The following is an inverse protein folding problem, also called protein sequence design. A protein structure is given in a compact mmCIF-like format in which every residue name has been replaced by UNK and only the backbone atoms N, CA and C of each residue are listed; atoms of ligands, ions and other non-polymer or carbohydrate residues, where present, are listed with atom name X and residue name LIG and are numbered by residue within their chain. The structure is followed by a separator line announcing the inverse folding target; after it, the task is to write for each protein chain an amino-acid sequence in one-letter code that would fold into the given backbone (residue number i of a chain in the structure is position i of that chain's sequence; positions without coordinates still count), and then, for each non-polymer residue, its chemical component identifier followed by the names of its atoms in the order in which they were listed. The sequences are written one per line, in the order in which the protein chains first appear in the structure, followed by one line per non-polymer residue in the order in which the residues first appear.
data_IF_833732459068
#
_entry.id   IF_833732459068
#
_cell.length_a   1.000
_cell.length_b   1.000
_cell.length_c   1.000
_cell.angle_alpha   90.00
_cell.angle_beta   90.00
_cell.angle_gamma   90.00
#
_symmetry.space_group_name_H-M   'P 1'
#
loop_
_entity.id
_entity.type
_entity.pdbx_description
1 polymer ?
#
# COMPACT_ATOMS: atom_id res chain seq x y z
N UNK A 1 41.78 -21.88 -26.70
CA UNK A 1 40.58 -21.70 -26.35
C UNK A 1 40.66 -20.48 -25.55
N UNK A 2 39.69 -19.80 -25.46
CA UNK A 2 39.17 -18.56 -24.90
C UNK A 2 38.20 -18.86 -23.67
N UNK A 3 38.37 -18.57 -22.75
CA UNK A 3 37.49 -18.53 -21.72
C UNK A 3 36.49 -17.52 -22.07
N UNK A 4 35.25 -17.82 -22.46
CA UNK A 4 34.41 -17.31 -22.50
C UNK A 4 34.03 -16.08 -20.96
N UNK A 5 34.39 -15.31 -20.39
CA UNK A 5 33.54 -14.48 -19.51
C UNK A 5 31.60 -15.10 -19.48
N UNK A 6 31.73 -15.52 -18.36
CA UNK A 6 30.03 -15.42 -17.62
C UNK A 6 30.04 -14.36 -16.52
N UNK A 7 30.55 -13.59 -16.96
CA UNK A 7 30.38 -11.58 -16.28
C UNK A 7 28.95 -11.45 -17.33
N UNK A 8 28.81 -11.34 -18.29
CA UNK A 8 27.77 -10.79 -19.35
C UNK A 8 26.41 -10.77 -19.28
N UNK A 9 25.53 -12.21 -18.66
CA UNK A 9 24.37 -12.82 -18.36
C UNK A 9 23.03 -11.92 -17.43
N UNK A 10 23.96 -11.29 -16.27
CA UNK A 10 23.46 -10.99 -15.40
C UNK A 10 23.24 -9.50 -15.17
N UNK A 11 23.97 -8.62 -16.02
CA UNK A 11 24.87 -6.89 -15.76
C UNK A 11 23.16 -6.25 -15.83
N UNK A 12 21.90 -6.81 -16.39
CA UNK A 12 21.07 -6.20 -16.60
C UNK A 12 19.55 -6.58 -15.91
N UNK A 13 19.35 -7.37 -15.50
CA UNK A 13 18.59 -7.56 -14.57
C UNK A 13 18.55 -7.46 -13.27
N UNK A 14 17.21 -6.85 -12.64
CA UNK A 14 17.38 -6.17 -11.38
C UNK A 14 17.01 -7.25 -10.35
N UNK A 15 17.93 -7.15 -9.23
CA UNK A 15 17.92 -7.78 -8.19
C UNK A 15 16.97 -7.79 -7.39
N UNK A 16 15.94 -6.29 -7.85
CA UNK A 16 14.67 -6.83 -7.23
C UNK A 16 13.68 -6.64 -7.99
N UNK A 17 12.19 -6.95 -7.88
CA UNK A 17 11.30 -6.77 -9.06
C UNK A 17 10.52 -5.62 -8.40
N UNK A 18 10.29 -6.02 -6.69
CA UNK A 18 9.36 -4.88 -6.62
C UNK A 18 10.24 -3.95 -5.52
N UNK A 19 9.52 -2.58 -5.17
CA UNK A 19 10.14 -1.48 -4.24
C UNK A 19 8.94 -1.04 -3.55
N UNK A 20 8.56 -0.90 -2.08
CA UNK A 20 7.36 -0.23 -1.59
C UNK A 20 8.05 0.81 -0.78
N UNK A 21 7.92 1.78 -1.36
CA UNK A 21 7.77 3.07 -0.81
C UNK A 21 7.14 3.53 0.53
N UNK A 22 8.18 3.45 1.44
CA UNK A 22 7.73 3.71 3.14
C UNK A 22 8.12 4.84 3.68
N UNK A 23 7.20 6.07 4.24
CA UNK A 23 5.53 5.01 4.58
C UNK A 23 4.06 6.12 4.08
N UNK A 24 3.31 5.51 3.38
CA UNK A 24 2.20 6.73 4.10
C UNK A 24 1.22 6.59 5.15
N UNK A 25 0.32 7.32 5.58
CA UNK A 25 0.00 6.80 6.55
C UNK A 25 -1.82 7.22 6.55
N UNK A 26 -2.29 5.89 6.94
CA UNK A 26 -3.72 6.27 7.43
C UNK A 26 -4.17 6.99 8.57
N UNK A 27 -4.63 8.11 9.04
CA UNK A 27 -4.87 8.86 9.58
C UNK A 27 -6.43 9.41 10.24
N UNK A 28 -7.08 9.19 11.30
CA UNK A 28 -8.34 10.11 11.39
C UNK A 28 -8.00 11.60 11.87
N UNK A 29 -8.70 12.27 11.01
CA UNK A 29 -9.21 13.88 11.18
C UNK A 29 -10.08 13.86 11.99
N UNK A 30 -10.05 14.58 13.25
CA UNK A 30 -10.99 14.85 14.09
C UNK A 30 -12.05 15.46 13.68
N UNK A 31 -11.42 16.99 13.35
CA UNK A 31 -12.08 17.89 12.46
C UNK A 31 -12.74 17.54 11.22
N UNK A 32 -12.65 17.28 9.97
CA UNK A 32 -13.49 16.75 9.35
C UNK A 32 -13.90 15.14 9.35
N UNK A 33 -13.87 14.60 10.41
CA UNK A 33 -14.18 13.04 10.83
C UNK A 33 -13.91 12.15 9.49
N UNK A 34 -12.83 12.51 8.89
CA UNK A 34 -12.28 11.29 7.77
C UNK A 34 -11.48 10.80 8.09
N UNK A 35 -11.34 9.52 7.24
CA UNK A 35 -9.66 8.51 7.00
C UNK A 35 -9.10 9.57 6.44
N UNK A 36 -7.81 10.01 6.20
CA UNK A 36 -6.75 10.36 4.80
C UNK A 36 -5.92 9.70 5.39
N UNK A 37 -5.75 10.31 4.11
CA UNK A 37 -4.05 9.27 3.22
C UNK A 37 -3.04 10.73 3.61
N UNK A 38 -2.08 10.09 4.54
CA UNK A 38 -0.99 11.15 4.61
C UNK A 38 0.45 10.67 4.40
N UNK A 39 1.23 11.28 3.48
CA UNK A 39 2.42 11.06 2.99
C UNK A 39 3.84 11.33 4.44
N UNK A 40 4.23 10.60 4.60
CA UNK A 40 5.40 11.69 5.50
C UNK A 40 6.60 12.34 4.99
N UNK A 41 7.33 13.06 5.28
CA UNK A 41 7.97 14.42 5.09
C UNK A 41 9.04 13.14 3.81
N UNK A 42 9.70 12.05 3.93
CA UNK A 42 10.48 11.48 3.21
C UNK A 42 9.66 11.22 1.90
N UNK A 43 8.50 10.51 1.94
CA UNK A 43 8.15 10.34 1.18
C UNK A 43 7.38 10.91 0.11
N UNK A 44 7.00 12.10 0.51
CA UNK A 44 6.30 13.20 -0.52
C UNK A 44 7.37 13.80 -0.68
N UNK A 45 8.97 13.72 -0.73
CA UNK A 45 10.09 14.51 -1.04
C UNK A 45 10.23 13.45 -2.26
N UNK A 46 10.07 11.95 -1.94
CA UNK A 46 10.68 11.31 -2.90
C UNK A 46 9.19 11.27 -4.18
N UNK A 47 7.84 11.40 -4.10
CA UNK A 47 6.98 11.70 -4.64
C UNK A 47 7.32 12.75 -5.62
N UNK A 48 7.58 13.73 -4.94
CA UNK A 48 7.50 15.75 -5.52
C UNK A 48 8.70 15.42 -6.64
N UNK A 49 9.84 14.25 -6.33
CA UNK A 49 10.95 14.49 -7.25
C UNK A 49 11.16 12.99 -8.27
N UNK A 50 9.72 12.85 -8.39
CA UNK A 50 10.04 11.59 -9.31
C UNK A 50 10.69 11.23 -10.67
N UNK A 51 11.05 11.94 -11.37
CA UNK A 51 12.22 11.74 -12.52
C UNK A 51 13.20 11.37 -11.52
N UNK A 52 13.66 11.79 -10.31
CA UNK A 52 14.93 11.38 -10.07
C UNK A 52 14.93 10.20 -9.31
N UNK A 53 13.45 9.82 -8.49
CA UNK A 53 13.87 8.88 -7.41
C UNK A 53 13.01 7.33 -8.40
N UNK A 54 12.03 7.50 -8.94
CA UNK A 54 10.93 7.10 -9.01
C UNK A 54 10.79 6.53 -10.74
N UNK A 55 11.02 6.86 -11.90
CA UNK A 55 11.20 6.81 -12.78
C UNK A 55 12.72 5.79 -13.36
N UNK A 56 13.86 5.79 -12.36
CA UNK A 56 14.88 5.49 -12.98
C UNK A 56 14.67 3.89 -12.18
N UNK A 57 13.50 3.41 -11.45
CA UNK A 57 13.08 2.34 -10.97
C UNK A 57 11.85 1.54 -12.11
N UNK A 58 11.31 2.01 -12.48
CA UNK A 58 10.62 2.10 -13.57
C UNK A 58 10.71 1.81 -15.04
N UNK A 59 12.11 2.67 -15.50
CA UNK A 59 12.69 2.09 -16.43
C UNK A 59 13.37 0.91 -16.74
N UNK A 60 14.15 0.55 -15.06
CA UNK A 60 14.95 -0.74 -15.10
C UNK A 60 13.63 -1.98 -14.62
N UNK A 61 12.70 -1.97 -15.20
CA UNK A 61 11.55 -3.14 -14.95
C UNK A 61 11.20 -3.36 -13.75
N UNK A 62 11.86 -1.99 -12.45
CA UNK A 62 11.17 -2.57 -10.89
C UNK A 62 9.87 -2.03 -10.73
N UNK A 63 8.80 -2.64 -10.25
CA UNK A 63 7.38 -2.26 -9.72
C UNK A 63 7.39 -1.09 -8.25
N UNK A 64 7.24 -0.04 -8.30
CA UNK A 64 7.31 0.57 -7.59
C UNK A 64 5.41 1.20 -6.62
N UNK A 65 5.00 0.38 -5.49
CA UNK A 65 4.33 0.23 -4.72
C UNK A 65 3.99 1.39 -3.27
N UNK A 66 3.21 1.72 -3.19
CA UNK A 66 3.41 3.04 -2.03
C UNK A 66 2.71 1.65 -0.93
N UNK A 67 3.43 2.11 0.45
CA UNK A 67 3.60 1.01 1.16
C UNK A 67 2.36 1.71 2.42
N UNK A 68 1.11 1.49 2.68
CA UNK A 68 -0.06 2.13 3.36
C UNK A 68 0.49 1.14 4.89
N UNK A 69 0.22 2.60 5.82
CA UNK A 69 0.31 2.06 7.40
C UNK A 69 -0.12 2.34 8.02
N UNK A 70 -0.83 1.92 9.61
CA UNK A 70 -1.50 2.71 10.28
C UNK A 70 -0.67 4.05 11.15
N UNK A 71 -1.67 5.27 11.20
CA UNK A 71 -1.12 6.65 11.84
C UNK A 71 -1.26 7.02 12.96
N UNK A 72 -1.53 6.10 14.12
CA UNK A 72 -1.61 6.30 15.06
C UNK A 72 -2.69 6.76 16.09
N UNK A 73 -3.73 7.23 15.29
CA UNK A 73 -4.77 7.84 15.55
C UNK A 73 -6.38 7.08 16.15
N UNK A 74 -6.03 5.76 16.26
CA UNK A 74 -7.29 4.54 16.69
C UNK A 74 -7.56 4.37 15.55
N UNK A 75 -7.89 4.59 14.23
CA UNK A 75 -8.12 4.02 13.31
C UNK A 75 -7.25 3.44 12.38
N UNK A 76 -7.81 2.16 11.58
CA UNK A 76 -6.62 1.41 10.56
C UNK A 76 -7.77 0.61 10.16
N UNK A 77 -6.91 -0.16 9.29
CA UNK A 77 -8.14 -1.11 8.00
C UNK A 77 -8.78 -1.50 8.67
N UNK A 78 -8.79 -2.03 9.87
CA UNK A 78 -9.32 -3.33 10.84
C UNK A 78 -10.77 -2.43 11.83
N UNK A 79 -11.18 -1.36 11.55
CA UNK A 79 -12.54 -0.35 11.66
C UNK A 79 -12.49 0.75 11.23
N UNK A 80 -12.86 0.78 9.86
CA UNK A 80 -13.49 1.76 8.76
C UNK A 80 -14.85 1.80 8.68
N UNK A 81 -15.23 2.70 8.56
CA UNK A 81 -16.96 2.60 7.89
C UNK A 81 -17.30 2.27 6.36
N UNK A 82 -17.80 1.92 6.06
CA UNK A 82 -18.39 1.93 4.80
C UNK A 82 -17.81 3.49 3.97
N UNK A 83 -18.55 4.35 4.69
CA UNK A 83 -18.29 5.65 4.23
C UNK A 83 -16.22 6.15 4.14
N UNK A 84 -15.67 5.77 4.81
CA UNK A 84 -14.69 6.20 5.54
C UNK A 84 -14.03 5.28 4.36
N UNK A 85 -13.69 3.76 4.38
CA UNK A 85 -13.54 3.25 2.98
C UNK A 85 -13.78 3.49 1.81
N UNK A 86 -14.75 4.30 1.15
CA UNK A 86 -15.39 4.84 0.20
C UNK A 86 -13.98 6.34 0.20
N UNK A 87 -13.87 6.90 0.72
CA UNK A 87 -13.41 8.13 0.86
C UNK A 87 -12.36 8.18 0.83
N UNK A 88 -10.97 6.84 1.80
CA UNK A 88 -9.67 6.75 1.75
C UNK A 88 -9.50 5.96 0.18
N UNK A 89 -10.33 5.18 -0.17
CA UNK A 89 -9.75 4.33 -1.53
C UNK A 89 -9.98 5.59 -3.09
N UNK A 90 -10.63 6.41 -2.44
CA UNK A 90 -10.67 7.24 -3.72
C UNK A 90 -9.15 8.42 -3.49
N UNK A 91 -9.17 8.70 -2.16
CA UNK A 91 -7.51 9.33 -2.13
C UNK A 91 -5.83 8.38 -2.32
N UNK A 92 -6.16 7.38 -2.31
CA UNK A 92 -5.06 5.84 -2.66
C UNK A 92 -5.31 6.01 -4.13
N UNK A 93 -6.50 6.26 -5.19
CA UNK A 93 -6.72 6.39 -6.22
C UNK A 93 -6.02 7.12 -6.69
N UNK A 94 -6.03 8.44 -6.39
CA UNK A 94 -5.62 9.70 -6.81
C UNK A 94 -4.18 10.26 -6.57
N UNK A 95 -3.63 9.09 -5.70
CA UNK A 95 -2.32 9.39 -5.33
C UNK A 95 -1.27 8.17 -6.18
N UNK A 96 -1.85 7.35 -6.13
CA UNK A 96 -1.99 6.17 -7.19
C UNK A 96 -1.63 6.79 -9.34
N UNK A 97 -2.58 7.30 -9.18
CA UNK A 97 -2.48 7.82 -10.58
C UNK A 97 -1.67 8.94 -10.73
N UNK A 98 -1.26 10.06 -9.50
CA UNK A 98 -0.74 10.86 -10.05
C UNK A 98 0.51 10.41 -9.92
N UNK A 99 1.07 10.07 -8.96
CA UNK A 99 2.65 9.67 -8.23
C UNK A 99 3.50 8.21 -9.80
N UNK A 100 1.97 7.96 -10.51
CA UNK A 100 2.18 6.84 -11.27
C UNK A 100 3.11 5.60 -11.17
N UNK A 101 1.98 5.07 -9.69
CA UNK A 101 2.40 4.09 -8.70
C UNK A 101 1.77 2.74 -9.24
N UNK A 102 2.75 1.92 -9.45
CA UNK A 102 2.37 -0.03 -9.95
C UNK A 102 1.53 -0.42 -8.62
N UNK A 103 1.67 -0.21 -7.55
CA UNK A 103 0.79 -0.86 -6.76
C UNK A 103 0.31 0.06 -5.41
N UNK A 104 -0.10 -0.79 -4.41
CA UNK A 104 -0.36 -0.66 -3.31
C UNK A 104 -0.06 -1.81 -2.13
N UNK A 105 0.81 -1.67 -1.16
CA UNK A 105 1.27 -2.64 -0.31
C UNK A 105 0.19 -2.12 1.30
N UNK A 106 -0.26 -2.82 1.69
CA UNK A 106 -1.42 -2.87 3.32
C UNK A 106 -0.42 -3.55 3.98
N UNK A 107 -0.37 -2.50 5.33
CA UNK A 107 0.74 -3.06 6.83
C UNK A 107 -0.33 -2.04 7.70
N UNK A 108 -0.70 -3.51 8.04
CA UNK A 108 -1.88 -2.66 9.36
C UNK A 108 -1.17 -2.55 10.71
N UNK A 109 -0.36 -2.00 10.50
CA UNK A 109 0.72 -1.98 11.98
C UNK A 109 0.66 -0.32 12.60
N UNK A 110 0.34 0.31 13.58
CA UNK A 110 0.65 1.07 14.25
C UNK A 110 -0.68 2.18 14.15
N UNK A 111 -1.95 1.58 14.05
CA UNK A 111 -2.96 2.08 13.89
C UNK A 111 -3.51 2.74 14.92
N UNK A 112 -3.17 2.24 16.34
CA UNK A 112 -3.27 2.51 17.93
C UNK A 112 -4.91 2.39 17.99
N UNK A 113 -5.03 0.92 17.35
CA UNK A 113 -6.48 0.25 17.90
C UNK A 113 -6.79 0.16 20.01
N UNK A 114 -5.82 0.09 20.28
CA UNK A 114 -5.81 0.34 21.83
C UNK A 114 -6.09 1.94 22.38
N UNK A 115 -6.58 2.83 21.27
CA UNK A 115 -6.49 4.57 22.45
C UNK A 115 -7.50 4.67 22.56
N UNK A 116 -7.61 5.20 24.03
CA UNK A 116 -9.31 5.71 24.10
C UNK A 116 -10.07 6.58 23.45
N UNK A 117 -11.42 5.77 23.00
CA UNK A 117 -12.56 5.95 21.79
C UNK A 117 -11.74 5.62 20.83
N UNK A 118 -11.03 4.64 20.49
CA UNK A 118 -10.85 4.16 19.11
C UNK A 118 -12.21 3.56 18.66
N UNK A 119 -12.63 3.15 17.64
CA UNK A 119 -13.13 2.44 17.28
C UNK A 119 -13.49 0.83 17.63
N UNK A 120 -14.01 0.28 17.42
CA UNK A 120 -14.10 -1.37 17.59
C UNK A 120 -13.84 -2.14 16.56
N UNK A 121 -12.74 -3.01 16.84
CA UNK A 121 -12.68 -3.60 15.52
C UNK A 121 -13.62 -4.09 14.91
N UNK A 122 -14.11 -4.22 13.39
CA UNK A 122 -14.33 -4.94 12.72
C UNK A 122 -13.50 -5.71 11.78
N UNK A 123 -14.25 -7.35 11.35
CA UNK A 123 -13.43 -8.20 11.05
C UNK A 123 -14.28 -7.94 9.50
N UNK A 124 -15.05 -7.39 9.15
CA UNK A 124 -15.74 -6.96 7.59
C UNK A 124 -14.68 -6.12 7.02
N UNK A 125 -14.26 -4.91 7.87
CA UNK A 125 -13.91 -3.41 7.50
C UNK A 125 -12.38 -3.79 6.41
N UNK A 126 -11.51 -4.90 7.19
CA UNK A 126 -10.18 -4.69 6.17
C UNK A 126 -10.47 -5.49 4.74
N UNK A 127 -11.31 -6.73 4.77
CA UNK A 127 -11.31 -7.27 3.25
C UNK A 127 -12.57 -6.00 2.48
N UNK A 128 -13.32 -5.56 3.21
CA UNK A 128 -14.34 -4.29 2.47
C UNK A 128 -13.12 -3.26 1.58
N UNK A 129 -12.27 -3.11 2.70
CA UNK A 129 -10.99 -2.30 2.25
C UNK A 129 -10.04 -2.90 1.10
N UNK A 130 -10.09 -3.70 1.10
CA UNK A 130 -9.21 -4.39 -0.40
C UNK A 130 -10.15 -4.55 -1.22
N UNK A 131 -11.06 -5.17 -1.21
CA UNK A 131 -12.22 -5.33 -1.94
C UNK A 131 -12.38 -4.08 -2.61
N UNK A 132 -12.80 -2.88 -2.02
CA UNK A 132 -12.96 -1.62 -2.62
C UNK A 132 -11.63 -1.66 -3.49
N UNK A 133 -10.47 -1.38 -3.20
CA UNK A 133 -9.33 -0.83 -3.63
C UNK A 133 -8.90 -1.68 -5.11
N UNK A 134 -9.24 -3.10 -5.03
CA UNK A 134 -9.37 -3.98 -5.91
C UNK A 134 -10.27 -3.37 -6.99
N UNK A 135 -11.57 -2.83 -6.65
CA UNK A 135 -12.44 -2.42 -7.86
C UNK A 135 -12.11 -1.03 -8.22
N UNK A 136 -11.68 -0.18 -7.48
CA UNK A 136 -11.43 0.76 -7.75
C UNK A 136 -10.25 1.29 -9.00
N UNK A 137 -9.30 0.32 -8.78
CA UNK A 137 -8.13 -0.07 -9.56
C UNK A 137 -7.42 -1.76 -9.67
N UNK A 138 -8.46 -2.35 -10.75
CA UNK A 138 -8.28 -4.01 -10.94
C UNK A 138 -6.77 -3.63 -11.73
N UNK A 139 -6.03 -3.09 -12.21
CA UNK A 139 -4.48 -3.38 -13.00
C UNK A 139 -3.82 -3.27 -11.40
N UNK A 140 -3.81 -2.75 -10.90
CA UNK A 140 -3.06 -2.41 -9.77
C UNK A 140 -2.23 -3.65 -8.95
N UNK A 141 -1.04 -3.75 -8.72
CA UNK A 141 -0.42 -4.76 -7.67
C UNK A 141 -1.04 -4.21 -6.13
N UNK A 142 -1.34 -5.53 -5.76
CA UNK A 142 -2.19 -4.77 -4.42
C UNK A 142 -1.50 -5.86 -3.62
N UNK A 143 -1.31 -5.97 -2.23
CA UNK A 143 -0.12 -6.84 -1.77
C UNK A 143 -0.24 -6.25 -0.07
N UNK A 144 -0.74 -7.13 0.62
CA UNK A 144 -0.28 -7.41 2.54
C UNK A 144 0.63 -7.94 2.90
N UNK A 145 0.86 -7.14 4.16
CA UNK A 145 1.81 -7.65 5.12
C UNK A 145 0.99 -8.26 6.01
N UNK A 146 1.24 -10.35 5.96
CA UNK A 146 0.52 -10.94 7.17
C UNK A 146 1.68 -10.86 8.37
N UNK A 147 1.34 -10.48 9.16
CA UNK A 147 2.45 -10.02 10.22
C UNK A 147 1.36 -10.86 11.54
N UNK A 148 -0.02 -11.45 10.99
CA UNK A 148 -0.84 -11.93 12.00
C UNK A 148 -1.56 -11.24 13.29
N UNK A 149 -1.68 -9.99 12.73
CA UNK A 149 -2.78 -9.10 13.62
C UNK A 149 -4.06 -9.34 13.03
N UNK A 150 -4.58 -8.18 12.50
CA UNK A 150 -5.87 -7.86 12.03
C UNK A 150 -5.91 -8.48 10.79
N UNK A 151 -5.06 -9.23 9.67
CA UNK A 151 -4.82 -10.24 8.94
C UNK A 151 -5.16 -11.39 9.17
N UNK A 152 -4.88 -11.75 10.39
CA UNK A 152 -5.78 -13.24 10.87
C UNK A 152 -7.24 -13.04 10.77
N UNK A 153 -8.00 -11.58 11.15
CA UNK A 153 -9.40 -11.82 11.29
C UNK A 153 -9.87 -12.16 9.64
N UNK A 154 -9.23 -12.05 9.14
CA UNK A 154 -9.41 -11.86 7.65
C UNK A 154 -9.93 -13.67 7.27
N UNK A 155 -10.96 -14.09 6.36
CA UNK A 155 -11.34 -15.53 6.02
C UNK A 155 -10.07 -15.74 4.82
N UNK A 156 -9.35 -16.85 4.78
CA UNK A 156 -8.95 -17.57 3.54
C UNK A 156 -9.42 -17.21 2.43
N UNK A 157 -10.46 -17.54 1.87
CA UNK A 157 -10.98 -17.05 0.60
C UNK A 157 -10.61 -15.78 0.48
N UNK A 158 -11.00 -14.80 0.94
CA UNK A 158 -11.09 -13.13 1.02
C UNK A 158 -9.51 -12.83 0.44
N UNK A 159 -8.26 -13.57 0.67
CA UNK A 159 -7.27 -13.76 0.28
C UNK A 159 -6.95 -13.57 -1.21
N UNK A 160 -7.72 -14.50 -2.06
CA UNK A 160 -8.04 -14.65 -3.56
C UNK A 160 -7.76 -13.14 -3.89
N UNK A 161 -8.65 -12.12 -3.82
CA UNK A 161 -9.26 -11.10 -4.01
C UNK A 161 -7.55 -10.13 -4.44
N UNK A 162 -6.30 -10.85 -3.76
CA UNK A 162 -5.11 -10.05 -3.64
C UNK A 162 -4.48 -10.39 -4.74
N UNK A 163 -4.22 -11.75 -4.96
CA UNK A 163 -3.65 -12.46 -5.50
C UNK A 163 -3.94 -12.77 -7.33
N UNK A 164 -4.86 -11.70 -8.28
CA UNK A 164 -4.01 -11.63 -9.30
C UNK A 164 -3.28 -11.29 -10.11
N UNK A 165 -2.00 -12.03 -9.95
CA UNK A 165 -0.75 -11.85 -10.96
C UNK A 165 -1.31 -12.69 -12.02
N UNK A 166 -0.87 -11.45 -13.31
CA UNK A 166 -0.90 -11.78 -14.38
C UNK A 166 0.53 -11.45 -14.77
#
# INVERSE_FOLDING_TARGET
KSRRDRKTIYENVPVFDIVNLRKALLKYDESSRRAILKFTPDIEHVLKNYAQYIQPLKRSGIKVCLSIEGGGTGIGFANLTDVQIADFVAQVQVAVKMYQLDGVHLRDEGAGYDKTGAPELDETSYPKLVKALREAMPDIMLTLADDGGTTAMMDKEQWHCSRRLH
#
